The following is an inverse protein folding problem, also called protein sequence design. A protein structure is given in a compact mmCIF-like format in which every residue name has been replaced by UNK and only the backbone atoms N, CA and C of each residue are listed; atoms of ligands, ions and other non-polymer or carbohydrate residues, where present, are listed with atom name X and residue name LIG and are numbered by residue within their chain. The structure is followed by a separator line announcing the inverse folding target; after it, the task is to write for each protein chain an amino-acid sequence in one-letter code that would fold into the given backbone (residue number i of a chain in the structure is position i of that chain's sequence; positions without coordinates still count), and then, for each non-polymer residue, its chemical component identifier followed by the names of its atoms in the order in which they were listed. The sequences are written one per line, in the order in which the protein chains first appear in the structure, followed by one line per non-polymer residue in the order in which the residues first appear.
data_IF_318345840085
#
_entry.id   IF_318345840085
#
_cell.length_a   1.000
_cell.length_b   1.000
_cell.length_c   1.000
_cell.angle_alpha   90.00
_cell.angle_beta   90.00
_cell.angle_gamma   90.00
#
_symmetry.space_group_name_H-M   'P 1'
#
loop_
_entity.id
_entity.type
_entity.pdbx_description
1 polymer ?
#
# COMPACT_ATOMS: atom_id res chain seq x y z
N UNK A 1 46.82 -5.83 -4.02
CA UNK A 1 45.66 -5.03 -3.67
C UNK A 1 45.96 -3.73 -4.57
N UNK A 2 45.43 -4.13 -5.97
CA UNK A 2 45.35 -3.00 -6.76
C UNK A 2 44.25 -3.48 -7.85
N UNK A 3 43.14 -4.18 -7.81
CA UNK A 3 42.65 -5.07 -8.61
C UNK A 3 41.19 -5.27 -8.36
N UNK A 4 40.86 -4.80 -7.17
CA UNK A 4 39.13 -4.68 -6.77
C UNK A 4 38.63 -3.46 -6.01
N UNK A 5 39.01 -1.97 -6.66
CA UNK A 5 38.08 -1.25 -6.24
C UNK A 5 38.73 -0.44 -7.75
N UNK A 6 37.59 -0.34 -9.14
CA UNK A 6 38.32 0.87 -10.47
C UNK A 6 37.42 1.91 -9.85
N UNK A 7 38.23 2.61 -8.74
CA UNK A 7 38.54 4.05 -8.60
C UNK A 7 39.93 4.73 -8.91
N UNK A 8 39.50 5.32 -9.62
CA UNK A 8 40.67 6.00 -10.31
C UNK A 8 41.19 6.90 -9.33
N UNK A 9 42.28 7.81 -9.17
CA UNK A 9 42.29 8.41 -8.14
C UNK A 9 42.62 10.04 -8.49
N UNK A 10 42.11 10.59 -9.13
CA UNK A 10 42.06 11.84 -9.83
C UNK A 10 41.36 12.78 -10.24
N UNK A 11 40.21 12.62 -10.42
CA UNK A 11 38.71 13.37 -10.95
C UNK A 11 37.55 14.05 -9.92
N UNK A 12 37.70 14.99 -9.12
CA UNK A 12 36.54 15.57 -9.45
C UNK A 12 35.38 15.02 -9.93
N UNK A 13 34.34 14.08 -8.81
CA UNK A 13 33.67 13.41 -10.11
C UNK A 13 31.88 13.39 -9.13
N UNK A 14 30.95 14.23 -9.30
CA UNK A 14 30.16 14.26 -8.41
C UNK A 14 29.80 12.19 -8.90
N UNK A 15 29.50 11.72 -7.37
CA UNK A 15 28.47 10.24 -7.26
C UNK A 15 27.60 10.27 -8.55
N UNK A 16 27.60 9.99 -9.41
CA UNK A 16 26.56 9.97 -10.36
C UNK A 16 26.31 8.28 -9.88
N UNK A 17 25.65 8.22 -8.72
CA UNK A 17 24.77 6.98 -8.34
C UNK A 17 23.63 6.92 -9.52
N UNK A 18 23.89 5.93 -10.88
CA UNK A 18 23.13 4.94 -11.67
C UNK A 18 21.71 4.58 -10.44
N UNK A 19 20.47 5.84 -10.02
CA UNK A 19 19.89 5.27 -9.52
C UNK A 19 18.54 4.88 -10.17
N UNK A 20 19.02 3.93 -11.73
CA UNK A 20 17.88 3.31 -11.91
C UNK A 20 18.45 1.46 -12.18
N UNK A 21 18.70 0.94 -11.19
CA UNK A 21 19.21 -0.76 -10.59
C UNK A 21 17.72 -0.99 -11.57
N UNK A 22 17.90 -2.11 -12.44
CA UNK A 22 17.00 -3.03 -13.21
C UNK A 22 15.82 -2.88 -12.03
N UNK A 23 14.55 -2.73 -12.19
CA UNK A 23 13.80 -3.15 -10.78
C UNK A 23 13.41 -4.60 -10.75
N UNK A 24 14.37 -5.08 -11.83
CA UNK A 24 13.76 -6.78 -11.84
C UNK A 24 14.81 -7.50 -10.57
N UNK A 25 16.09 -6.81 -10.59
CA UNK A 25 17.45 -7.00 -10.05
C UNK A 25 16.58 -7.18 -8.37
N UNK A 26 16.79 -5.81 -8.41
CA UNK A 26 16.22 -5.39 -6.70
C UNK A 26 14.79 -6.10 -6.08
N UNK A 27 13.88 -6.82 -7.19
CA UNK A 27 13.17 -7.70 -6.82
C UNK A 27 12.99 -8.90 -6.82
N UNK A 28 13.88 -9.71 -7.41
CA UNK A 28 14.62 -11.02 -7.43
C UNK A 28 15.97 -11.13 -6.40
N UNK A 29 16.57 -9.60 -5.90
CA UNK A 29 17.37 -9.70 -4.76
C UNK A 29 17.05 -9.82 -3.19
N UNK A 30 16.17 -9.32 -3.58
CA UNK A 30 15.42 -8.98 -1.86
C UNK A 30 13.74 -8.50 -1.92
N UNK A 31 13.54 -9.72 -2.85
CA UNK A 31 11.30 -10.21 -2.92
C UNK A 31 11.54 -12.06 -2.65
N UNK A 32 10.81 -11.78 -2.01
CA UNK A 32 10.44 -13.45 -1.62
C UNK A 32 8.92 -13.74 -3.20
N UNK A 33 9.44 -14.69 -3.61
CA UNK A 33 8.14 -15.15 -4.48
C UNK A 33 7.14 -16.35 -3.86
N UNK A 34 6.20 -15.78 -4.14
CA UNK A 34 4.67 -16.51 -3.26
C UNK A 34 4.22 -17.35 -3.90
N UNK A 35 2.64 -18.20 -4.18
CA UNK A 35 2.26 -18.44 -4.64
C UNK A 35 1.83 -17.66 -5.84
N UNK A 36 1.65 -18.13 -7.21
CA UNK A 36 0.78 -17.87 -8.51
C UNK A 36 1.70 -16.63 -9.36
N UNK A 37 2.89 -16.50 -8.72
CA UNK A 37 4.09 -15.59 -9.25
C UNK A 37 4.08 -14.36 -8.45
N UNK A 38 3.37 -14.01 -7.51
CA UNK A 38 3.44 -13.02 -6.72
C UNK A 38 4.53 -12.62 -6.08
N UNK A 39 5.28 -11.09 -5.91
CA UNK A 39 6.36 -10.84 -5.33
C UNK A 39 5.89 -9.97 -4.48
N UNK A 40 6.53 -10.43 -3.10
CA UNK A 40 6.61 -9.78 -2.23
C UNK A 40 7.96 -8.86 -1.55
N UNK A 41 8.21 -7.60 -1.68
CA UNK A 41 9.00 -7.04 -1.27
C UNK A 41 8.61 -6.45 0.66
N UNK A 42 9.22 -6.92 1.21
CA UNK A 42 9.27 -6.21 2.54
C UNK A 42 10.54 -5.06 2.47
N UNK A 43 9.85 -3.91 3.25
CA UNK A 43 10.92 -3.15 3.64
C UNK A 43 11.59 -3.61 5.06
N UNK A 44 12.63 -3.44 4.96
CA UNK A 44 13.05 -3.63 6.35
C UNK A 44 12.30 -2.42 7.09
N UNK A 45 12.40 -2.65 8.63
CA UNK A 45 12.15 -1.89 9.94
C UNK A 45 13.24 -1.23 9.86
N UNK A 46 12.57 -0.19 10.93
CA UNK A 46 13.90 0.97 11.61
C UNK A 46 14.36 0.14 12.61
N UNK A 47 15.62 -0.93 12.19
CA UNK A 47 15.95 -1.84 13.63
C UNK A 47 16.83 -0.77 14.51
N UNK A 48 16.97 0.66 14.22
CA UNK A 48 17.96 1.25 15.51
C UNK A 48 17.02 2.72 15.56
N UNK A 49 16.78 3.34 16.44
CA UNK A 49 16.65 4.66 17.19
C UNK A 49 17.42 5.25 16.71
N UNK A 50 17.87 6.19 15.91
CA UNK A 50 18.91 7.16 15.20
C UNK A 50 19.54 6.79 14.36
N UNK A 51 19.24 5.83 13.29
CA UNK A 51 19.96 4.93 12.09
C UNK A 51 20.11 5.57 11.08
N UNK A 52 19.64 7.05 10.74
CA UNK A 52 19.51 7.60 9.54
C UNK A 52 18.36 8.00 9.03
N UNK A 53 18.13 8.82 8.04
CA UNK A 53 17.05 9.54 7.08
C UNK A 53 16.69 7.82 6.46
N UNK A 54 15.16 8.06 6.06
CA UNK A 54 14.66 6.80 5.35
C UNK A 54 14.56 7.64 4.08
N UNK A 55 15.69 8.24 3.11
CA UNK A 55 15.43 8.79 2.32
C UNK A 55 16.00 7.63 0.94
N UNK A 56 17.28 7.05 1.12
CA UNK A 56 17.14 6.18 0.49
C UNK A 56 16.43 4.61 0.21
N UNK A 57 15.34 4.29 1.18
CA UNK A 57 14.27 3.32 0.96
C UNK A 57 13.18 4.03 -0.03
N UNK A 58 12.94 5.15 0.79
CA UNK A 58 11.75 6.16 -0.40
C UNK A 58 12.28 5.82 -1.78
N UNK A 59 13.35 6.71 -1.95
CA UNK A 59 13.77 6.95 -3.61
C UNK A 59 13.63 5.22 -4.15
N UNK A 60 14.06 3.92 -3.64
CA UNK A 60 14.25 2.66 -3.92
C UNK A 60 12.65 2.11 -4.17
N UNK A 61 12.18 2.88 -3.19
CA UNK A 61 10.15 2.64 -3.08
C UNK A 61 9.89 3.42 -4.61
N UNK A 62 10.27 4.32 -4.67
CA UNK A 62 9.69 5.24 -5.59
C UNK A 62 10.12 5.10 -7.19
N UNK A 63 11.69 5.15 -7.11
CA UNK A 63 12.10 3.87 -8.55
C UNK A 63 11.16 2.77 -8.63
N UNK A 64 10.98 1.24 -7.84
CA UNK A 64 10.55 0.41 -8.18
C UNK A 64 8.82 0.71 -8.52
N UNK A 65 8.22 1.83 -7.81
CA UNK A 65 6.50 1.87 -8.40
C UNK A 65 6.63 2.84 -9.30
N UNK A 66 7.14 4.02 -9.35
CA UNK A 66 7.36 3.98 -10.92
C UNK A 66 7.82 3.23 -12.29
N UNK A 67 8.68 2.42 -11.87
CA UNK A 67 8.88 1.16 -12.96
C UNK A 67 7.75 0.30 -13.54
N UNK A 68 7.16 -0.45 -12.16
CA UNK A 68 5.84 -1.03 -12.30
C UNK A 68 4.99 -0.51 -13.01
N UNK A 69 4.61 0.79 -12.50
CA UNK A 69 3.87 1.13 -12.66
C UNK A 69 3.64 1.73 -13.98
N UNK A 70 5.09 1.67 -14.93
CA UNK A 70 4.69 1.82 -16.62
C UNK A 70 4.78 0.17 -17.47
N UNK A 71 4.98 -0.72 -16.63
CA UNK A 71 4.61 -2.15 -17.01
C UNK A 71 3.21 -2.34 -17.42
N UNK A 72 2.99 -3.10 -18.79
CA UNK A 72 1.49 -3.88 -18.84
C UNK A 72 1.79 -4.48 -18.41
N UNK A 73 0.00 -5.23 -17.37
CA UNK A 73 0.12 -6.40 -16.94
C UNK A 73 0.70 -6.84 -15.69
N UNK A 74 1.31 -5.94 -15.14
CA UNK A 74 1.83 -5.80 -13.67
C UNK A 74 1.31 -5.05 -13.22
N UNK A 75 0.85 -5.29 -11.40
CA UNK A 75 0.22 -4.53 -10.98
C UNK A 75 1.17 -4.12 -9.24
N UNK A 76 1.35 -3.07 -8.85
CA UNK A 76 1.59 -3.18 -7.62
C UNK A 76 1.02 -2.72 -6.20
N UNK A 77 1.11 -3.66 -5.31
CA UNK A 77 -0.04 -3.37 -4.12
C UNK A 77 0.98 -3.19 -2.88
N UNK A 78 0.57 -1.51 -2.64
CA UNK A 78 1.74 -1.80 -1.18
C UNK A 78 0.88 -1.00 -0.29
N UNK A 79 0.98 -2.48 1.33
CA UNK A 79 0.86 -2.01 2.39
C UNK A 79 1.29 -1.02 3.31
N UNK A 80 0.61 0.09 3.60
CA UNK A 80 0.97 1.02 4.75
C UNK A 80 0.35 1.35 5.69
N UNK A 81 0.77 1.72 6.75
CA UNK A 81 0.09 2.07 8.16
C UNK A 81 -0.62 3.05 8.11
N UNK A 82 -1.61 3.42 8.72
CA UNK A 82 -2.48 4.68 8.59
C UNK A 82 -1.29 5.97 8.83
N UNK A 83 -0.82 6.43 7.47
CA UNK A 83 0.04 7.12 7.77
C UNK A 83 0.76 6.96 6.69
N UNK A 84 0.39 7.76 5.42
CA UNK A 84 1.26 8.09 4.02
C UNK A 84 2.19 9.18 4.29
N UNK A 85 2.30 9.57 5.27
CA UNK A 85 3.44 10.63 5.54
C UNK A 85 4.88 10.57 5.93
N UNK A 86 4.97 9.14 5.79
CA UNK A 86 6.59 8.76 5.91
C UNK A 86 7.25 8.42 4.29
N UNK A 87 6.39 8.36 3.49
CA UNK A 87 6.06 8.48 2.49
C UNK A 87 6.56 9.70 1.49
N UNK A 88 7.27 10.09 0.76
CA UNK A 88 7.75 11.37 0.01
C UNK A 88 6.40 11.11 -1.21
N UNK A 89 6.17 12.77 -1.75
CA UNK A 89 5.21 12.76 -3.01
C UNK A 89 5.68 11.82 -3.92
N UNK A 90 7.23 11.63 -4.00
CA UNK A 90 7.98 11.24 -5.41
C UNK A 90 7.18 9.49 -5.31
N UNK A 91 7.12 8.66 -4.72
CA UNK A 91 6.64 7.78 -4.38
C UNK A 91 4.94 8.09 -4.65
N UNK A 92 3.99 8.30 -4.12
CA UNK A 92 3.02 8.70 -4.45
C UNK A 92 2.70 8.89 -5.96
N UNK A 93 3.14 9.18 -6.83
CA UNK A 93 3.11 9.57 -8.26
C UNK A 93 3.06 8.42 -8.77
N UNK A 94 3.85 7.12 -8.43
CA UNK A 94 3.62 6.12 -8.70
C UNK A 94 1.92 5.41 -9.11
N UNK A 95 1.09 5.74 -7.96
CA UNK A 95 0.07 4.92 -7.00
C UNK A 95 -1.09 5.74 -8.20
N UNK A 96 -2.22 5.15 -8.99
CA UNK A 96 -3.29 5.66 -8.82
C UNK A 96 -4.16 5.80 -7.93
N UNK A 97 -4.84 4.67 -7.61
CA UNK A 97 -5.67 4.44 -6.34
C UNK A 97 -5.17 4.01 -5.01
N UNK A 98 -5.80 4.62 -3.91
CA UNK A 98 -5.93 4.25 -2.23
C UNK A 98 -7.05 4.03 -2.10
N UNK A 99 -6.74 2.39 -1.44
CA UNK A 99 -7.69 2.27 -0.81
C UNK A 99 -7.54 2.32 0.52
N UNK A 100 -8.33 2.99 0.88
CA UNK A 100 -8.78 3.52 2.68
C UNK A 100 -9.85 2.93 3.41
N UNK A 101 -9.06 1.98 4.15
CA UNK A 101 -9.89 1.41 5.07
C UNK A 101 -10.22 1.43 6.57
N UNK A 102 -11.25 1.80 6.88
CA UNK A 102 -12.11 2.08 7.86
C UNK A 102 -12.53 0.89 8.53
N UNK A 103 -13.19 0.90 10.09
CA UNK A 103 -14.03 -0.33 11.12
C UNK A 103 -15.22 1.12 10.81
N UNK A 104 -16.57 -0.03 11.75
CA UNK A 104 -17.56 0.64 12.20
C UNK A 104 -17.29 2.11 13.45
N UNK A 105 -16.03 2.36 13.75
CA UNK A 105 -15.71 2.77 15.02
C UNK A 105 -15.53 4.36 14.67
N UNK A 106 -15.99 5.32 15.53
CA UNK A 106 -15.58 6.68 15.43
C UNK A 106 -14.13 7.13 15.05
N UNK A 107 -13.42 5.95 15.86
CA UNK A 107 -11.65 6.24 15.79
C UNK A 107 -10.83 5.81 14.53
N UNK A 108 -11.97 4.87 13.95
CA UNK A 108 -11.19 4.08 12.56
C UNK A 108 -11.91 5.75 11.24
N UNK A 109 -12.85 5.84 11.80
CA UNK A 109 -13.28 6.96 10.91
C UNK A 109 -12.60 8.46 10.74
N UNK A 110 -11.81 8.88 12.24
CA UNK A 110 -10.98 9.98 12.11
C UNK A 110 -10.17 9.36 11.21
N UNK A 111 -9.36 8.48 11.57
CA UNK A 111 -7.79 8.02 11.19
C UNK A 111 -8.48 7.67 8.91
N UNK A 112 -9.34 7.06 8.83
CA UNK A 112 -9.62 7.39 7.71
C UNK A 112 -9.97 8.51 7.19
N UNK A 113 -10.51 9.42 7.49
CA UNK A 113 -10.85 10.66 7.19
C UNK A 113 -9.02 11.06 6.81
N UNK A 114 -7.99 11.12 7.80
CA UNK A 114 -6.85 11.64 7.38
C UNK A 114 -6.21 10.95 6.37
N UNK A 115 -6.37 9.55 6.33
CA UNK A 115 -5.42 8.91 5.55
C UNK A 115 -6.02 9.54 4.30
N UNK A 116 -7.36 9.66 3.97
CA UNK A 116 -7.88 9.84 2.34
C UNK A 116 -7.49 11.37 2.47
N UNK A 117 -7.38 12.41 2.90
CA UNK A 117 -6.53 13.94 2.93
C UNK A 117 -5.02 13.84 2.91
N UNK A 118 -4.41 13.04 3.16
CA UNK A 118 -3.43 12.67 3.14
C UNK A 118 -2.88 12.16 1.68
N UNK A 119 -3.67 11.34 1.08
CA UNK A 119 -3.31 10.68 -0.17
C UNK A 119 -3.93 11.52 -1.36
N UNK A 120 -4.83 12.44 -1.02
CA UNK A 120 -5.04 13.63 -1.93
C UNK A 120 -3.97 14.58 -2.57
N UNK A 121 -3.27 15.11 -0.63
CA UNK A 121 -2.48 16.06 -0.78
C UNK A 121 -1.22 15.50 -1.72
N UNK A 122 -0.94 14.04 -1.41
CA UNK A 122 -0.03 13.38 -2.09
C UNK A 122 -0.18 13.43 -4.15
N UNK A 123 -1.55 13.84 -4.20
CA UNK A 123 -1.44 13.89 -5.56
C UNK A 123 -2.19 11.85 -6.21
N UNK A 124 -2.60 10.93 -5.40
CA UNK A 124 -3.48 10.11 -5.27
C UNK A 124 -4.90 10.65 -6.21
N UNK A 125 -5.08 10.24 -7.30
CA UNK A 125 -6.10 10.29 -8.18
C UNK A 125 -7.53 9.80 -7.79
N UNK A 126 -7.24 8.57 -7.44
CA UNK A 126 -8.53 7.88 -7.16
C UNK A 126 -8.85 7.37 -5.69
N UNK A 127 -9.20 7.67 -5.14
CA UNK A 127 -9.17 7.41 -3.18
C UNK A 127 -10.80 6.71 -3.21
N UNK A 128 -10.61 5.41 -2.99
CA UNK A 128 -12.05 4.75 -2.29
C UNK A 128 -11.84 4.59 -1.07
N UNK A 129 -12.78 4.15 -0.56
CA UNK A 129 -13.47 4.25 1.05
C UNK A 129 -13.94 2.66 1.50
N UNK A 130 -13.10 2.06 1.74
CA UNK A 130 -13.64 0.65 2.57
C UNK A 130 -14.15 0.36 3.92
N UNK A 131 -14.80 0.27 4.15
CA UNK A 131 -15.48 0.18 5.41
C UNK A 131 -15.77 -0.96 6.29
N UNK A 132 -14.44 -1.79 6.65
CA UNK A 132 -14.22 -3.05 7.37
C UNK A 132 -15.52 -3.68 8.05
N UNK A 133 -16.14 -4.34 8.48
CA UNK A 133 -16.17 -5.44 9.72
C UNK A 133 -17.66 -4.70 9.88
N UNK A 134 -18.72 -4.81 8.79
CA UNK A 134 -19.85 -4.27 8.71
C UNK A 134 -20.84 -5.51 9.28
N UNK A 135 -21.50 -5.22 10.45
CA UNK A 135 -22.51 -6.51 10.65
C UNK A 135 -23.85 -6.23 10.21
N UNK A 136 -24.49 -4.98 9.69
CA UNK A 136 -25.75 -5.27 8.97
C UNK A 136 -25.79 -3.45 7.61
N UNK A 137 -26.46 -3.58 6.89
CA UNK A 137 -26.74 -2.53 6.15
C UNK A 137 -26.59 -0.76 6.94
N UNK A 138 -27.45 -1.01 8.32
CA UNK A 138 -28.12 -0.05 8.72
C UNK A 138 -26.64 0.73 9.52
N UNK A 139 -25.56 -0.45 10.44
CA UNK A 139 -24.57 -0.11 10.48
C UNK A 139 -23.46 0.49 9.41
N UNK A 140 -23.21 0.26 8.11
CA UNK A 140 -23.10 0.60 7.17
C UNK A 140 -23.63 2.53 6.95
N UNK A 141 -24.69 2.79 6.89
CA UNK A 141 -25.34 4.00 6.80
C UNK A 141 -24.86 4.62 7.90
N UNK A 142 -25.27 3.87 9.11
CA UNK A 142 -24.60 4.96 10.24
C UNK A 142 -23.00 5.58 10.26
N UNK A 143 -22.37 4.54 9.55
CA UNK A 143 -20.91 4.86 9.37
C UNK A 143 -20.49 5.67 8.11
N UNK A 144 -21.37 6.07 7.32
CA UNK A 144 -21.36 6.94 6.27
C UNK A 144 -21.54 8.20 6.88
N UNK A 145 -22.89 8.06 7.70
CA UNK A 145 -23.32 9.55 8.33
C UNK A 145 -22.29 9.85 9.27
N UNK A 146 -21.24 9.03 10.35
CA UNK A 146 -20.36 9.84 11.10
C UNK A 146 -19.33 10.04 10.22
N UNK A 147 -19.08 9.60 8.80
CA UNK A 147 -17.92 10.60 7.72
C UNK A 147 -17.98 11.46 7.89
N UNK A 148 -19.63 11.73 7.13
CA UNK A 148 -20.07 13.02 6.91
C UNK A 148 -19.94 14.02 7.76
N UNK A 149 -20.42 13.85 9.12
CA UNK A 149 -20.46 14.59 10.25
C UNK A 149 -18.91 15.29 10.52
N UNK A 150 -18.00 13.88 10.64
CA UNK A 150 -16.58 14.37 10.43
C UNK A 150 -15.94 15.20 9.68
N UNK A 151 -16.50 15.79 8.73
CA UNK A 151 -16.07 16.61 7.36
C UNK A 151 -16.34 16.26 6.44
N UNK A 152 -16.38 15.07 6.27
CA UNK A 152 -16.63 14.32 4.56
C UNK A 152 -15.24 14.17 3.77
N UNK A 153 -15.65 13.51 3.20
CA UNK A 153 -14.09 13.24 1.98
C UNK A 153 -14.87 12.66 0.58
N UNK A 154 -14.70 13.64 -0.85
CA UNK A 154 -15.29 13.18 -1.70
C UNK A 154 -14.50 11.61 -2.54
N UNK A 155 -14.49 10.56 -1.65
CA UNK A 155 -14.12 9.32 -2.02
C UNK A 155 -14.59 8.84 -3.98
N UNK A 156 -13.74 8.45 -4.49
CA UNK A 156 -14.28 8.32 -5.64
C UNK A 156 -15.02 6.87 -6.08
N UNK A 157 -15.16 5.52 -4.98
CA UNK A 157 -16.50 4.52 -4.67
C UNK A 157 -16.26 4.87 -2.98
N UNK A 158 -17.39 3.34 -2.84
CA UNK A 158 -17.32 3.54 -1.20
C UNK A 158 -18.10 1.92 -0.78
N UNK A 159 -17.11 0.93 -0.07
CA UNK A 159 -16.94 -0.51 -0.13
C UNK A 159 -17.63 -0.85 1.21
N UNK A 160 -18.80 -1.61 1.44
CA UNK A 160 -18.86 -2.35 2.78
C UNK A 160 -18.05 -3.82 2.64
N UNK A 161 -16.98 -4.09 3.60
CA UNK A 161 -16.87 -5.06 4.21
C UNK A 161 -17.37 -6.32 5.01
N UNK A 162 -18.45 -7.12 4.86
CA UNK A 162 -18.81 -7.80 5.89
C UNK A 162 -18.15 -8.15 7.13
N UNK A 163 -18.86 -8.60 8.24
CA UNK A 163 -17.68 -8.58 9.39
C UNK A 163 -18.36 -10.40 8.98
N UNK A 164 -17.34 -10.99 9.31
CA UNK A 164 -17.20 -12.67 9.15
C UNK A 164 -16.00 -13.15 9.85
N UNK A 165 -16.70 -13.92 11.47
CA UNK A 165 -16.07 -14.85 12.35
C UNK A 165 -14.62 -15.39 11.48
N UNK A 166 -15.01 -16.14 10.26
CA UNK A 166 -13.95 -17.28 9.62
C UNK A 166 -12.84 -16.35 9.61
N UNK A 167 -12.32 -14.96 9.22
CA UNK A 167 -11.22 -14.68 9.36
C UNK A 167 -10.68 -14.68 10.51
N UNK A 168 -11.53 -14.66 11.54
CA UNK A 168 -10.63 -14.71 13.20
C UNK A 168 -10.44 -16.16 13.70
N UNK A 169 -11.70 -16.96 12.75
CA UNK A 169 -11.30 -18.52 13.24
C UNK A 169 -9.54 -18.56 12.16
N UNK A 170 -9.26 -18.45 11.23
CA UNK A 170 -8.63 -18.64 10.32
C UNK A 170 -7.17 -18.30 10.76
N UNK A 171 -6.77 -17.03 11.71
CA UNK A 171 -6.01 -16.40 11.83
C UNK A 171 -5.10 -17.39 12.80
N UNK A 172 -3.44 -17.40 13.06
CA UNK A 172 -2.91 -16.59 11.68
C UNK A 172 -2.88 -16.77 10.29
N UNK A 173 -3.10 -17.95 9.85
CA UNK A 173 -3.07 -18.76 8.63
C UNK A 173 -4.29 -18.36 7.40
N UNK A 174 -4.64 -17.46 6.93
CA UNK A 174 -5.86 -17.23 6.22
C UNK A 174 -6.35 -17.93 4.78
N UNK A 175 -4.97 -18.60 4.66
CA UNK A 175 -5.27 -19.73 3.51
C UNK A 175 -6.50 -20.44 3.34
N UNK A 176 -7.15 -21.32 4.58
CA UNK A 176 -7.99 -22.38 4.24
C UNK A 176 -9.32 -21.30 4.02
N UNK A 177 -9.30 -19.61 4.18
CA UNK A 177 -10.50 -19.33 3.98
C UNK A 177 -10.38 -18.81 2.42
N UNK A 178 -9.26 -18.56 2.13
CA UNK A 178 -9.80 -18.46 0.16
C UNK A 178 -10.26 -19.46 -0.70
N UNK A 179 -10.30 -20.97 0.03
CA UNK A 179 -10.74 -22.63 -0.53
C UNK A 179 -12.43 -22.14 0.58
N UNK A 180 -12.62 -21.12 1.01
CA UNK A 180 -14.23 -20.79 1.49
C UNK A 180 -14.99 -20.06 0.41
N UNK A 181 -15.88 -20.42 -1.25
CA UNK A 181 -16.46 -19.28 -1.96
C UNK A 181 -17.25 -18.49 -1.25
N UNK A 182 -18.24 -19.46 -0.26
CA UNK A 182 -19.35 -18.86 0.48
C UNK A 182 -19.14 -17.69 1.35
N UNK A 183 -17.82 -17.37 1.85
CA UNK A 183 -17.63 -16.12 3.01
C UNK A 183 -18.11 -15.09 2.35
N UNK A 184 -18.95 -14.38 2.75
CA UNK A 184 -19.44 -12.58 2.09
C UNK A 184 -18.05 -11.87 2.34
N UNK A 185 -17.15 -12.36 3.33
CA UNK A 185 -16.06 -11.01 3.31
C UNK A 185 -15.45 -11.41 2.40
N UNK A 186 -14.94 -12.25 1.38
CA UNK A 186 -14.00 -13.17 0.42
C UNK A 186 -14.84 -12.20 -0.85
N UNK A 187 -16.20 -12.22 -1.15
CA UNK A 187 -16.90 -11.96 -2.01
C UNK A 187 -16.66 -10.71 -2.07
N UNK A 188 -16.55 -9.84 -1.08
CA UNK A 188 -16.72 -8.38 -1.20
C UNK A 188 -15.48 -7.56 -1.19
N UNK A 189 -14.31 -8.51 -1.22
CA UNK A 189 -12.72 -8.79 -1.50
C UNK A 189 -12.46 -8.57 -2.64
N UNK A 190 -12.92 -9.61 -3.62
CA UNK A 190 -12.96 -9.77 -5.13
C UNK A 190 -13.74 -8.88 -6.16
N UNK A 191 -14.68 -8.33 -4.99
CA UNK A 191 -15.64 -7.37 -5.40
C UNK A 191 -14.40 -6.00 -5.68
N UNK A 192 -13.44 -5.49 -4.69
CA UNK A 192 -12.61 -4.24 -4.53
C UNK A 192 -11.41 -4.90 -5.70
N UNK A 193 -11.32 -5.66 -5.95
CA UNK A 193 -10.34 -6.53 -7.10
C UNK A 193 -11.30 -5.91 -8.57
N UNK A 194 -12.09 -5.77 -9.06
CA UNK A 194 -12.62 -5.45 -10.17
C UNK A 194 -12.71 -3.86 -10.21
N UNK A 195 -12.54 -2.63 -9.44
CA UNK A 195 -11.96 -1.73 -8.92
C UNK A 195 -11.12 -1.42 -10.49
N UNK A 196 -11.42 -0.70 -11.50
CA UNK A 196 -10.39 -0.86 -12.58
C UNK A 196 -9.28 -0.11 -12.60
N UNK A 197 -8.52 -0.92 -12.72
CA UNK A 197 -7.09 -0.14 -12.70
C UNK A 197 -6.68 0.12 -14.02
#
# INVERSE_FOLDING_TARGET
MAEKTGADPGSGFGLFFRLNPEVDDVVERFGAVGPDGVRVLVMGSVVQPAAGCLCPENALLAAVAGSVSLRENETILMDTQAGVEHFGRALAQGFRHAAVVTDTTFNGVQVALHGARLADTLGIPAIHLVVNRVGSPEEYERTLASIDEAGGFPFTSRHALPFDDTLRECDPAVGPMLEQPSSRFLQGVMALGSISV
#
